data_IF_204654726449
#
_entry.id   IF_204654726449
#
_cell.length_a   1.000
_cell.length_b   1.000
_cell.length_c   1.000
_cell.angle_alpha   90.00
_cell.angle_beta   90.00
_cell.angle_gamma   90.00
#
_symmetry.space_group_name_H-M   'P 1'
#
loop_
_entity.id
_entity.type
_entity.pdbx_description
1 polymer ?
#
# COMPACT_ATOMS: atom_id res chain seq x y z
N UNK A 1 -1.98 -0.51 -49.39
CA UNK A 1 -2.10 -0.78 -47.69
C UNK A 1 -1.02 -0.31 -47.29
N UNK A 2 -1.58 1.01 -46.72
CA UNK A 2 -0.47 2.02 -45.95
C UNK A 2 -0.71 1.40 -44.47
N UNK A 3 -0.03 1.09 -43.75
CA UNK A 3 -0.19 0.58 -42.32
C UNK A 3 0.39 1.41 -41.47
N UNK A 4 0.28 3.16 -41.28
CA UNK A 4 0.49 4.28 -40.85
C UNK A 4 1.91 3.36 -39.68
N UNK A 5 3.36 3.82 -39.95
CA UNK A 5 4.28 3.38 -38.98
C UNK A 5 4.07 4.05 -37.77
N UNK A 6 2.95 5.15 -37.29
CA UNK A 6 2.18 5.87 -36.70
C UNK A 6 1.71 4.81 -35.62
N UNK A 7 0.86 3.69 -36.37
CA UNK A 7 0.09 3.08 -35.91
C UNK A 7 0.98 1.97 -35.00
N UNK A 8 1.91 1.32 -35.78
CA UNK A 8 2.86 0.41 -35.30
C UNK A 8 3.59 0.85 -33.89
N UNK A 9 3.87 1.70 -34.12
CA UNK A 9 4.77 2.62 -32.74
C UNK A 9 3.83 3.11 -31.95
N UNK A 10 2.81 2.92 -31.69
CA UNK A 10 1.80 3.30 -30.81
C UNK A 10 1.12 2.07 -30.22
N UNK A 11 0.91 1.24 -31.01
CA UNK A 11 0.79 -0.70 -30.34
C UNK A 11 1.84 -0.77 -30.16
N UNK A 12 2.90 -1.09 -29.93
CA UNK A 12 4.05 -0.92 -29.50
C UNK A 12 4.12 -0.51 -27.92
N UNK A 13 4.47 1.08 -28.11
CA UNK A 13 4.29 1.40 -26.98
C UNK A 13 3.38 1.42 -25.78
N UNK A 14 1.80 0.99 -26.51
CA UNK A 14 0.74 0.71 -25.37
C UNK A 14 1.26 -0.71 -25.30
N UNK A 15 1.68 -1.30 -25.89
CA UNK A 15 2.49 -2.79 -25.10
C UNK A 15 2.89 -2.87 -24.24
N UNK A 16 4.12 -1.96 -24.26
CA UNK A 16 5.34 -1.89 -23.70
C UNK A 16 4.80 -1.35 -22.02
N UNK A 17 4.08 -0.25 -22.39
CA UNK A 17 3.18 0.16 -21.05
C UNK A 17 2.40 -0.91 -20.28
N UNK A 18 1.72 -1.37 -21.31
CA UNK A 18 0.65 -2.45 -20.47
C UNK A 18 2.03 -3.46 -19.90
N UNK A 19 2.75 -4.17 -20.52
CA UNK A 19 3.37 -4.82 -19.60
C UNK A 19 4.61 -4.24 -18.74
N UNK A 20 4.80 -3.19 -18.45
CA UNK A 20 6.08 -2.30 -17.48
C UNK A 20 4.48 -2.18 -16.24
N UNK A 21 3.44 -2.01 -16.37
CA UNK A 21 2.24 -1.51 -15.59
C UNK A 21 2.17 -2.97 -14.97
N UNK A 22 2.61 -3.87 -15.84
CA UNK A 22 1.76 -5.67 -15.19
C UNK A 22 2.76 -6.06 -13.84
N UNK A 23 4.05 -5.98 -14.04
CA UNK A 23 5.11 -5.93 -13.33
C UNK A 23 4.95 -5.26 -11.87
N UNK A 24 5.20 -3.98 -12.29
CA UNK A 24 5.02 -2.81 -11.13
C UNK A 24 3.71 -3.33 -10.22
N UNK A 25 2.02 -3.89 -10.38
CA UNK A 25 1.63 -3.88 -9.82
C UNK A 25 2.15 -5.61 -9.22
N UNK A 26 1.83 -6.32 -9.94
CA UNK A 26 2.78 -7.27 -8.97
C UNK A 26 3.66 -7.13 -7.93
N UNK A 27 4.65 -6.01 -7.73
CA UNK A 27 5.54 -5.32 -7.15
C UNK A 27 4.60 -4.90 -6.01
N UNK A 28 4.01 -4.08 -6.44
CA UNK A 28 3.49 -3.12 -5.35
C UNK A 28 2.15 -4.30 -4.60
N UNK A 29 1.78 -5.26 -5.22
CA UNK A 29 0.93 -6.11 -4.50
C UNK A 29 1.65 -7.25 -3.73
N UNK A 30 2.74 -7.76 -3.81
CA UNK A 30 3.77 -8.31 -3.15
C UNK A 30 4.78 -7.52 -1.94
N UNK A 31 5.01 -6.10 -1.97
CA UNK A 31 5.27 -5.55 -1.13
C UNK A 31 4.06 -4.92 -0.27
N UNK A 32 2.89 -4.62 -0.50
CA UNK A 32 1.97 -4.77 0.39
C UNK A 32 1.02 -5.59 1.28
N UNK A 33 1.46 -6.91 0.89
CA UNK A 33 1.01 -8.60 1.42
C UNK A 33 2.57 -8.73 2.25
N UNK A 34 3.71 -8.58 2.39
CA UNK A 34 4.66 -8.74 3.36
C UNK A 34 4.94 -7.53 4.30
N UNK A 35 4.82 -6.47 3.99
CA UNK A 35 4.14 -4.92 4.56
C UNK A 35 3.32 -5.49 5.56
N UNK A 36 2.14 -6.04 5.31
CA UNK A 36 1.17 -6.35 6.58
C UNK A 36 1.17 -7.90 7.39
N UNK A 37 1.76 -8.73 6.78
CA UNK A 37 2.27 -9.88 7.19
C UNK A 37 3.51 -9.59 8.10
N UNK A 38 4.56 -8.31 8.19
CA UNK A 38 5.26 -7.99 9.37
C UNK A 38 4.51 -7.34 10.10
N UNK A 39 3.99 -6.32 9.78
CA UNK A 39 3.02 -5.79 11.05
C UNK A 39 1.75 -6.05 11.92
N UNK A 40 1.42 -7.36 11.59
CA UNK A 40 0.58 -8.23 12.12
C UNK A 40 1.86 -8.94 12.93
N UNK A 41 2.38 -9.70 12.56
CA UNK A 41 3.45 -10.64 13.12
C UNK A 41 4.23 -9.46 14.39
N UNK A 42 4.27 -8.04 14.16
CA UNK A 42 4.98 -7.27 14.81
C UNK A 42 3.94 -7.03 16.30
N UNK A 43 3.08 -6.77 15.71
CA UNK A 43 1.57 -7.16 16.68
C UNK A 43 1.12 -8.44 17.91
N UNK A 44 1.15 -9.12 16.93
CA UNK A 44 0.92 -10.86 17.82
C UNK A 44 2.02 -11.00 18.66
N UNK A 45 3.29 -10.33 18.45
CA UNK A 45 4.35 -10.98 19.18
C UNK A 45 4.62 -10.27 20.39
N UNK A 46 4.31 -8.98 20.18
CA UNK A 46 4.41 -7.78 20.90
C UNK A 46 3.46 -8.38 22.40
N UNK A 47 2.62 -8.36 23.04
CA UNK A 47 1.84 -8.98 24.03
C UNK A 47 2.44 -10.53 24.87
N UNK A 48 2.90 -11.45 24.13
CA UNK A 48 3.31 -12.16 24.37
C UNK A 48 4.48 -12.04 25.09
N UNK A 49 5.52 -11.47 24.32
CA UNK A 49 6.65 -10.84 24.81
C UNK A 49 6.76 -10.21 25.57
N UNK A 50 6.21 -9.12 26.15
CA UNK A 50 5.98 -7.96 27.05
C UNK A 50 5.60 -8.79 28.58
N UNK A 51 4.78 -10.11 28.39
CA UNK A 51 4.42 -10.67 29.41
C UNK A 51 5.95 -11.31 29.97
N UNK A 52 6.41 -12.11 29.08
CA UNK A 52 7.69 -13.03 29.43
C UNK A 52 8.64 -11.93 29.14
N UNK A 53 9.01 -10.72 28.97
CA UNK A 53 10.61 -10.11 29.04
C UNK A 53 10.54 -8.78 29.34
N UNK A 54 9.60 -8.26 29.87
CA UNK A 54 9.21 -7.14 29.87
C UNK A 54 8.70 -5.77 28.89
N UNK A 55 9.65 -4.92 29.51
CA UNK A 55 9.85 -3.38 28.27
C UNK A 55 11.20 -3.88 27.11
N UNK A 56 11.91 -5.20 27.72
CA UNK A 56 12.63 -5.61 26.35
C UNK A 56 12.20 -6.09 24.97
N UNK A 57 11.10 -6.49 25.10
CA UNK A 57 10.36 -6.96 24.37
C UNK A 57 10.33 -5.91 22.77
N UNK A 58 10.01 -4.72 23.71
CA UNK A 58 10.30 -3.41 22.68
C UNK A 58 11.26 -3.67 21.27
N UNK A 59 12.07 -3.80 21.99
CA UNK A 59 13.64 -4.63 20.61
C UNK A 59 13.16 -4.85 19.32
N UNK A 60 12.95 -6.27 19.65
CA UNK A 60 12.84 -7.07 18.60
C UNK A 60 11.49 -6.61 17.16
N UNK A 61 10.46 -5.98 18.25
CA UNK A 61 9.01 -5.31 17.63
C UNK A 61 9.31 -4.23 16.62
N UNK A 62 10.36 -3.24 17.33
CA UNK A 62 10.64 -2.13 16.51
C UNK A 62 11.41 -2.26 15.58
N UNK A 63 12.37 -3.67 15.64
CA UNK A 63 13.13 -4.45 14.38
C UNK A 63 11.88 -4.94 13.43
N UNK A 64 10.73 -5.30 13.35
CA UNK A 64 9.59 -5.81 12.43
C UNK A 64 9.14 -4.73 11.91
N UNK A 65 8.63 -3.76 12.46
CA UNK A 65 8.02 -2.83 12.56
C UNK A 65 9.30 -1.97 11.21
N UNK A 66 10.28 -1.49 11.98
CA UNK A 66 11.79 -0.99 10.95
C UNK A 66 11.37 -1.37 9.59
N UNK A 67 11.10 -3.09 9.28
CA UNK A 67 11.34 -3.88 8.05
C UNK A 67 10.10 -3.71 7.65
N UNK A 68 8.64 -3.57 7.70
CA UNK A 68 7.83 -2.93 7.58
C UNK A 68 7.41 -1.63 6.94
N UNK A 69 8.67 -1.14 7.88
CA UNK A 69 8.26 0.92 6.88
C UNK A 69 8.63 0.48 5.42
N UNK A 70 9.98 0.08 5.43
CA UNK A 70 11.33 0.00 4.08
C UNK A 70 9.83 -0.59 3.00
N UNK A 71 9.12 -1.57 3.07
CA UNK A 71 8.43 -2.17 2.24
C UNK A 71 7.00 -0.65 1.67
N UNK A 72 6.61 -0.45 3.18
CA UNK A 72 5.83 0.81 2.67
C UNK A 72 6.35 2.34 2.19
N UNK A 73 7.71 2.56 2.77
CA UNK A 73 8.39 3.34 1.54
C UNK A 73 8.74 3.17 0.38
N UNK A 74 8.62 1.19 -0.97
CA UNK A 74 9.12 0.88 -1.49
C UNK A 74 7.34 1.34 -2.05
N UNK A 75 6.04 0.85 -1.25
CA UNK A 75 4.87 1.18 -2.48
C UNK A 75 4.88 2.52 -2.65
N UNK A 76 4.89 3.26 -1.86
CA UNK A 76 4.73 5.15 -1.68
C UNK A 76 5.66 5.47 -2.92
N UNK A 77 6.64 4.75 -3.08
CA UNK A 77 7.69 5.28 -4.30
C UNK A 77 7.17 4.61 -5.59
N UNK A 78 6.28 3.65 -5.65
CA UNK A 78 5.47 3.13 -6.60
C UNK A 78 4.36 4.00 -7.18
N UNK A 79 3.59 4.25 -5.92
CA UNK A 79 2.06 5.48 -5.72
C UNK A 79 2.82 6.37 -6.49
N UNK A 80 3.91 7.23 -5.87
CA UNK A 80 4.09 8.56 -6.40
C UNK A 80 5.01 8.75 -7.67
N UNK A 81 5.45 7.29 -8.52
CA UNK A 81 5.54 7.24 -10.06
C UNK A 81 4.60 7.37 -10.61
N UNK A 82 3.98 6.65 -10.30
CA UNK A 82 2.20 6.71 -11.12
C UNK A 82 1.58 7.70 -11.16
N UNK A 83 1.83 8.36 -10.04
CA UNK A 83 1.16 9.58 -10.04
C UNK A 83 -0.56 8.77 -8.82
N UNK A 84 -0.67 7.89 -8.21
CA UNK A 84 -1.77 6.87 -7.73
C UNK A 84 -2.13 7.60 -6.70
N UNK A 85 -2.72 8.03 -5.62
CA UNK A 85 -3.04 8.70 -4.52
C UNK A 85 -4.39 7.91 -3.87
N UNK A 86 -5.34 8.38 -4.56
CA UNK A 86 -6.67 7.86 -4.43
C UNK A 86 -6.89 6.27 -4.16
N UNK A 87 -8.03 5.98 -3.47
CA UNK A 87 -8.01 4.67 -3.17
C UNK A 87 -8.91 4.07 -5.01
N UNK A 88 -9.55 5.10 -5.31
CA UNK A 88 -9.70 4.14 -6.64
C UNK A 88 -8.41 4.17 -7.56
N UNK A 89 -7.60 5.12 -7.46
CA UNK A 89 -6.83 4.89 -8.21
C UNK A 89 -5.48 3.61 -7.90
N UNK A 90 -5.47 3.49 -6.39
CA UNK A 90 -4.74 1.90 -6.57
C UNK A 90 -5.88 1.16 -6.63
N UNK A 91 -6.83 0.64 -6.33
CA UNK A 91 -7.78 -0.48 -6.83
C UNK A 91 -8.09 -0.69 -8.16
N UNK A 92 -7.77 0.77 -9.17
CA UNK A 92 -7.92 0.68 -10.81
C UNK A 92 -6.06 0.23 -11.30
N UNK A 93 -5.36 0.48 -10.39
CA UNK A 93 -3.93 0.53 -11.15
C UNK A 93 -3.64 -1.15 -10.72
N UNK A 94 -4.01 -2.02 -9.31
CA UNK A 94 -3.83 -3.54 -9.20
C UNK A 94 -4.39 -4.01 -10.09
N UNK A 95 -5.84 -3.84 -10.46
CA UNK A 95 -6.55 -4.34 -11.40
C UNK A 95 -6.24 -4.39 -13.17
N UNK A 96 -4.86 -3.50 -13.34
CA UNK A 96 -4.30 -3.42 -14.67
C UNK A 96 -4.95 -2.14 -15.27
N UNK A 97 -6.14 -1.15 -14.77
CA UNK A 97 -6.81 -0.74 -15.40
C UNK A 97 -6.42 0.63 -15.38
N UNK A 98 -6.24 1.72 -16.12
CA UNK A 98 -5.74 3.46 -16.26
C UNK A 98 -7.60 3.91 -16.17
N UNK A 99 -7.59 4.91 -14.96
CA UNK A 99 -8.64 5.48 -14.66
C UNK A 99 -8.71 6.83 -15.81
N UNK A 100 -10.23 6.89 -16.75
CA UNK A 100 -10.01 8.23 -17.53
C UNK A 100 -9.45 9.49 -16.64
N UNK A 101 -8.93 10.32 -17.81
CA UNK A 101 -8.56 11.78 -17.67
C UNK A 101 -9.45 12.62 -16.59
N UNK A 102 -11.02 12.70 -17.02
CA UNK A 102 -12.25 13.32 -15.95
C UNK A 102 -12.11 12.86 -14.77
N UNK A 103 -12.30 11.49 -14.73
CA UNK A 103 -12.13 10.80 -13.45
C UNK A 103 -10.92 10.93 -12.52
N UNK A 104 -9.98 11.28 -12.97
CA UNK A 104 -8.44 11.28 -12.29
C UNK A 104 -9.14 12.46 -11.78
N UNK A 105 -9.57 13.73 -12.32
CA UNK A 105 -9.19 15.16 -11.92
C UNK A 105 -10.11 14.65 -10.92
N UNK A 106 -11.74 14.23 -10.81
CA UNK A 106 -12.42 14.24 -9.68
C UNK A 106 -11.69 13.92 -8.75
N UNK A 107 -11.12 12.58 -8.85
CA UNK A 107 -10.60 11.76 -7.53
C UNK A 107 -9.49 12.86 -7.14
N UNK A 108 -8.81 13.80 -7.85
CA UNK A 108 -7.33 14.33 -7.62
C UNK A 108 -7.55 15.38 -6.66
N UNK A 109 -9.24 15.94 -6.69
CA UNK A 109 -9.87 16.62 -5.70
C UNK A 109 -10.37 16.44 -4.59
N UNK A 110 -10.50 15.15 -4.17
CA UNK A 110 -11.24 13.91 -3.42
C UNK A 110 -9.56 14.02 -2.54
N UNK A 111 -8.59 13.89 -2.61
CA UNK A 111 -7.61 13.37 -2.13
C UNK A 111 -6.71 13.72 -0.51
N UNK A 112 -7.37 15.17 -0.43
CA UNK A 112 -6.71 15.20 0.86
C UNK A 112 -7.76 15.12 1.41
N UNK A 113 -8.88 15.39 1.34
CA UNK A 113 -10.45 14.44 2.15
C UNK A 113 -10.23 12.82 2.56
N UNK A 114 -9.78 11.92 1.63
CA UNK A 114 -9.47 10.59 2.00
C UNK A 114 -7.90 10.74 2.84
N UNK A 115 -7.14 11.34 2.53
CA UNK A 115 -5.96 11.03 3.72
C UNK A 115 -6.38 11.56 5.10
N UNK A 116 -7.08 12.22 5.35
CA UNK A 116 -7.30 12.45 6.87
C UNK A 116 -8.32 11.63 7.25
N UNK A 117 -9.60 11.04 6.22
CA UNK A 117 -10.08 10.01 6.49
C UNK A 117 -9.35 8.75 6.82
N UNK A 118 -8.39 8.52 5.95
CA UNK A 118 -7.52 7.11 6.03
C UNK A 118 -6.92 7.00 7.58
N UNK A 119 -6.39 8.60 8.15
CA UNK A 119 -5.65 8.21 9.25
C UNK A 119 -6.70 8.07 10.32
N UNK A 120 -7.53 8.63 10.28
CA UNK A 120 -8.61 8.47 11.31
C UNK A 120 -9.16 7.32 11.58
N UNK A 121 -9.33 6.90 10.68
CA UNK A 121 -9.87 5.17 10.44
C UNK A 121 -8.35 4.19 11.46
N UNK A 122 -7.01 4.54 10.87
CA UNK A 122 -6.07 4.15 11.16
C UNK A 122 -6.23 4.24 12.58
N UNK A 123 -6.14 5.31 13.03
CA UNK A 123 -6.35 5.33 14.64
C UNK A 123 -7.03 4.54 15.25
N UNK A 124 -8.28 4.89 14.71
CA UNK A 124 -9.54 4.22 15.71
C UNK A 124 -9.29 2.64 15.60
N UNK A 125 -9.04 1.85 14.61
CA UNK A 125 -8.55 0.61 14.63
C UNK A 125 -7.38 0.22 15.40
N UNK A 126 -6.25 1.05 15.34
CA UNK A 126 -5.36 0.46 16.69
C UNK A 126 -5.80 0.79 18.25
N UNK A 127 -6.62 1.79 18.46
CA UNK A 127 -7.15 1.72 19.58
C UNK A 127 -8.34 0.90 20.13
N UNK A 128 -8.89 0.04 19.17
CA UNK A 128 -9.81 -0.92 18.91
C UNK A 128 -8.79 -1.96 19.39
N UNK A 129 -8.02 -2.50 18.38
CA UNK A 129 -7.27 -3.40 18.57
C UNK A 129 -6.03 -3.71 20.44
N UNK A 130 -5.54 -2.30 20.32
CA UNK A 130 -4.97 -2.33 21.59
C UNK A 130 -5.83 -2.92 23.06
N UNK A 131 -7.19 -1.71 22.82
CA UNK A 131 -7.66 -2.00 24.08
C UNK A 131 -8.61 -3.27 23.83
N UNK A 132 -8.48 -4.08 22.83
CA UNK A 132 -9.26 -6.13 22.59
C UNK A 132 -7.85 -6.60 22.87
N UNK A 133 -6.95 -6.28 23.44
CA UNK A 133 -5.48 -7.05 23.17
C UNK A 133 -5.16 -7.16 25.16
N UNK A 134 -5.45 -5.72 25.33
CA UNK A 134 -5.62 -5.37 26.44
C UNK A 134 -6.68 -6.23 27.83
N UNK A 135 -7.91 -6.66 27.26
CA UNK A 135 -8.29 -7.01 27.79
C UNK A 135 -8.56 -8.62 27.85
N UNK A 136 -7.91 -8.95 27.02
CA UNK A 136 -7.37 -10.83 26.60
C UNK A 136 -6.27 -10.97 27.43
N UNK A 137 -5.33 -10.41 27.96
CA UNK A 137 -3.87 -10.27 28.05
C UNK A 137 -4.34 -9.85 30.06
N UNK A 138 -4.80 -9.07 30.29
CA UNK A 138 -5.11 -8.67 31.79
C UNK A 138 -5.13 -9.93 32.32
#
# INVERSE_FOLDING_TARGET
MEVSVDNLIKGDVEQMKVKINSEEVKKMRLYSLMMLILFLLSVGVLFPLLKFIGFYALIPCFGLWMSAMIFAIKIEKIKKNHNIQSYKEIVAFTEGKRLDELKQIEENAKRPYQKILSVLLTVFITVFICGFMYIIFR
#
